data_IF_725117496014
#
_entry.id   IF_725117496014
#
_cell.length_a   1.000
_cell.length_b   1.000
_cell.length_c   1.000
_cell.angle_alpha   90.00
_cell.angle_beta   90.00
_cell.angle_gamma   90.00
#
_symmetry.space_group_name_H-M   'P 1'
#
loop_
_entity.id
_entity.type
_entity.pdbx_description
1 polymer ?
#
# COMPACT_ATOMS: atom_id res chain seq x y z
N UNK A 1 0.40 26.33 7.69
CA UNK A 1 1.20 25.41 8.93
C UNK A 1 2.34 26.48 8.60
N UNK A 2 3.11 26.55 9.98
CA UNK A 2 4.49 27.40 9.80
C UNK A 2 5.68 26.46 9.60
N UNK A 3 6.93 26.58 8.40
CA UNK A 3 7.63 25.32 8.16
C UNK A 3 8.57 24.90 9.33
N UNK A 4 8.48 25.58 10.60
CA UNK A 4 8.76 25.35 11.71
C UNK A 4 8.07 24.12 12.39
N UNK A 5 6.97 23.73 12.31
CA UNK A 5 6.72 22.66 13.12
C UNK A 5 6.68 21.12 11.97
N UNK A 6 7.09 21.51 10.91
CA UNK A 6 7.65 20.24 10.06
C UNK A 6 9.42 20.15 10.26
N UNK A 7 10.08 20.62 11.25
CA UNK A 7 11.51 20.91 11.05
C UNK A 7 11.16 20.13 12.51
N UNK A 8 10.26 19.96 13.84
CA UNK A 8 10.24 19.50 14.52
C UNK A 8 10.16 17.97 15.07
N UNK A 9 9.19 17.61 13.97
CA UNK A 9 8.86 16.43 13.61
C UNK A 9 9.69 15.11 12.71
N UNK A 10 10.25 16.05 11.68
CA UNK A 10 11.74 15.08 11.67
C UNK A 10 12.83 14.78 12.02
N UNK A 11 13.34 15.72 12.94
CA UNK A 11 14.59 15.78 13.69
C UNK A 11 14.49 14.68 14.83
N UNK A 12 13.04 14.11 15.28
CA UNK A 12 13.24 12.49 16.45
C UNK A 12 13.32 11.52 15.41
N UNK A 13 12.64 11.31 14.00
CA UNK A 13 12.95 10.50 13.52
C UNK A 13 14.71 10.07 12.76
N UNK A 14 15.11 11.40 12.61
CA UNK A 14 16.57 10.88 12.31
C UNK A 14 17.31 10.61 13.35
N UNK A 15 17.28 11.04 14.72
CA UNK A 15 17.68 10.69 16.04
C UNK A 15 17.44 9.63 16.14
N UNK A 16 16.72 8.76 15.65
CA UNK A 16 16.42 7.24 15.98
C UNK A 16 17.49 6.56 14.90
N UNK A 17 18.04 7.09 14.02
CA UNK A 17 18.80 6.22 13.01
C UNK A 17 20.06 6.06 13.34
N UNK A 18 20.55 6.97 14.60
CA UNK A 18 22.37 7.20 14.74
C UNK A 18 22.63 6.48 15.89
N UNK A 19 21.97 5.15 16.44
CA UNK A 19 22.37 4.37 17.34
C UNK A 19 22.21 2.71 17.05
N UNK A 20 22.74 2.40 15.69
CA UNK A 20 22.95 1.30 15.55
C UNK A 20 24.18 0.12 14.71
N UNK A 21 25.50 -0.04 15.84
CA UNK A 21 26.08 -0.98 15.27
C UNK A 21 25.61 -2.41 15.19
N UNK A 22 25.54 -2.95 13.63
CA UNK A 22 24.78 -4.19 13.52
C UNK A 22 23.70 -4.69 13.06
N UNK A 23 22.84 -3.38 13.08
CA UNK A 23 21.24 -4.17 12.77
C UNK A 23 20.98 -4.07 11.34
N UNK A 24 20.30 -4.73 10.86
CA UNK A 24 20.19 -5.01 9.23
C UNK A 24 19.27 -4.12 8.55
N UNK A 25 19.18 -2.97 7.60
CA UNK A 25 18.38 -2.60 7.08
C UNK A 25 17.98 -3.21 6.26
N UNK A 26 16.77 -3.15 5.27
CA UNK A 26 16.16 -3.50 3.97
C UNK A 26 15.24 -2.19 3.07
N UNK A 27 16.00 -2.09 1.65
CA UNK A 27 14.92 -1.04 1.07
C UNK A 27 14.47 -2.06 -0.17
N UNK A 28 13.17 -2.62 -0.82
CA UNK A 28 12.66 -3.00 -1.45
C UNK A 28 11.92 -1.67 -2.05
N UNK A 29 11.71 -2.25 -3.09
CA UNK A 29 10.82 -1.77 -4.87
C UNK A 29 10.58 -2.80 -5.15
N UNK A 30 8.98 -2.62 -5.20
CA UNK A 30 8.36 -3.84 -6.26
C UNK A 30 7.11 -3.02 -6.90
N UNK A 31 6.76 -4.00 -8.01
CA UNK A 31 5.89 -3.17 -9.01
C UNK A 31 5.01 -4.32 -9.34
N UNK A 32 4.00 -4.14 -9.28
CA UNK A 32 2.93 -5.22 -9.66
C UNK A 32 0.86 -4.45 -9.91
N UNK A 33 0.38 -5.26 -9.60
CA UNK A 33 -1.31 -5.29 -9.89
C UNK A 33 -1.79 -4.97 -9.03
N UNK A 34 -2.73 -3.93 -8.82
CA UNK A 34 -3.39 -3.61 -7.83
C UNK A 34 -5.04 -4.54 -8.20
N UNK A 35 -6.13 -4.81 -7.36
CA UNK A 35 -7.57 -5.38 -7.59
C UNK A 35 -7.83 -5.39 -6.80
N UNK A 36 -9.44 -4.12 -7.06
CA UNK A 36 -10.32 -4.31 -6.34
C UNK A 36 -11.96 -4.89 -6.76
N UNK A 37 -12.68 -5.27 -5.80
CA UNK A 37 -13.59 -6.22 -6.33
C UNK A 37 -14.93 -4.80 -6.80
N UNK A 38 -15.74 -5.45 -7.64
CA UNK A 38 -16.59 -4.92 -8.54
C UNK A 38 -17.71 -4.54 -7.11
N UNK A 39 -18.59 -3.58 -7.55
CA UNK A 39 -18.79 -2.97 -6.30
C UNK A 39 -20.34 -2.83 -6.66
N UNK A 40 -21.93 -2.80 -6.26
CA UNK A 40 -22.77 -2.67 -6.82
C UNK A 40 -23.78 -1.50 -6.23
N UNK A 41 -24.40 -0.71 -6.82
CA UNK A 41 -24.80 0.36 -6.75
C UNK A 41 -26.57 -0.09 -6.20
N UNK A 42 -26.50 0.59 -4.16
CA UNK A 42 -27.78 0.14 -4.05
C UNK A 42 -28.98 0.61 -4.77
N UNK A 43 -28.99 1.74 -4.93
CA UNK A 43 -30.41 2.65 -6.06
C UNK A 43 -30.51 1.88 -7.52
N UNK A 44 -30.02 1.71 -7.88
CA UNK A 44 -29.75 0.95 -9.61
C UNK A 44 -29.69 -0.69 -9.73
N UNK A 45 -28.98 -1.54 -8.79
CA UNK A 45 -28.59 -3.06 -8.24
C UNK A 45 -27.36 -3.12 -9.83
N UNK A 46 -26.77 -1.72 -10.30
CA UNK A 46 -25.61 -1.78 -11.32
C UNK A 46 -24.58 -2.16 -11.02
N UNK A 47 -23.45 -3.11 -11.25
CA UNK A 47 -22.57 -2.97 -11.31
C UNK A 47 -21.45 -1.85 -11.27
N UNK A 48 -20.47 -1.57 -10.56
CA UNK A 48 -19.23 -0.53 -10.58
C UNK A 48 -18.30 -1.39 -11.11
N UNK A 49 -17.82 -1.35 -12.11
CA UNK A 49 -15.96 -2.44 -12.52
C UNK A 49 -15.04 -1.44 -12.08
N UNK A 50 -13.87 -1.91 -11.53
CA UNK A 50 -12.44 -1.16 -11.16
C UNK A 50 -11.51 -1.94 -12.17
N UNK A 51 -11.10 -0.77 -12.70
CA UNK A 51 -9.62 -1.01 -13.15
C UNK A 51 -8.28 -2.25 -13.08
N UNK A 52 -7.99 -3.13 -13.41
CA UNK A 52 -6.74 -3.70 -12.90
C UNK A 52 -5.70 -2.61 -13.33
N UNK A 53 -5.00 -2.08 -12.24
CA UNK A 53 -3.98 -0.76 -12.29
C UNK A 53 -2.45 -1.33 -12.08
N UNK A 54 -1.47 -0.74 -12.20
CA UNK A 54 -0.39 -0.95 -12.21
C UNK A 54 0.02 -0.14 -10.77
N UNK A 55 0.49 -0.75 -9.18
CA UNK A 55 1.05 -0.26 -8.14
C UNK A 55 2.36 -0.47 -7.89
N UNK A 56 3.01 0.08 -7.54
CA UNK A 56 4.32 0.59 -6.66
C UNK A 56 4.25 0.61 -5.33
N UNK A 57 5.39 0.09 -4.94
CA UNK A 57 5.28 -0.05 -3.34
C UNK A 57 7.06 0.27 -3.08
N UNK A 58 7.06 1.20 -2.41
CA UNK A 58 8.75 1.12 -1.76
C UNK A 58 8.37 0.72 -0.38
N UNK A 59 8.88 0.00 0.29
CA UNK A 59 9.04 -0.55 1.58
C UNK A 59 10.87 -0.62 2.16
N UNK A 60 10.69 0.30 3.30
CA UNK A 60 11.87 0.11 4.31
C UNK A 60 11.64 -0.69 5.40
N UNK A 61 12.45 -1.10 5.69
CA UNK A 61 12.28 -2.50 6.64
C UNK A 61 13.86 -2.58 7.85
N UNK A 62 12.95 -2.44 8.97
CA UNK A 62 14.55 -2.82 10.07
C UNK A 62 14.23 -3.99 10.83
N UNK A 63 15.60 -4.48 10.75
CA UNK A 63 15.86 -6.08 11.91
C UNK A 63 15.10 -5.30 13.01
N UNK A 64 14.53 -5.97 14.08
CA UNK A 64 14.13 -5.90 15.28
C UNK A 64 15.30 -6.65 16.29
N UNK A 65 14.57 -7.95 15.92
CA UNK A 65 15.66 -9.16 16.72
C UNK A 65 15.49 -10.45 15.62
N UNK A 66 16.36 -10.81 16.14
CA UNK A 66 16.89 -12.53 14.89
C UNK A 66 17.01 -13.18 16.05
N UNK A 67 16.58 -14.08 15.74
CA UNK A 67 16.49 -16.13 16.73
C UNK A 67 16.31 -17.31 15.67
N UNK A 68 17.59 -17.90 15.42
CA UNK A 68 18.22 -18.55 14.62
C UNK A 68 16.99 -18.66 13.09
N UNK A 69 15.92 -19.40 13.03
CA UNK A 69 15.37 -19.27 12.29
C UNK A 69 14.44 -17.74 11.70
N UNK A 70 14.19 -16.89 12.79
CA UNK A 70 12.90 -16.64 12.69
C UNK A 70 13.96 -14.55 12.52
N UNK A 71 13.48 -13.87 12.04
CA UNK A 71 13.49 -12.19 12.07
C UNK A 71 12.26 -11.29 12.10
N UNK A 72 12.48 -10.58 13.18
CA UNK A 72 11.22 -9.67 13.08
C UNK A 72 11.65 -8.17 12.43
N UNK A 73 10.90 -7.62 11.64
CA UNK A 73 11.13 -6.49 11.14
C UNK A 73 10.11 -5.72 11.61
N UNK A 74 10.32 -4.00 11.78
CA UNK A 74 10.05 -2.78 11.88
C UNK A 74 9.67 -2.93 10.04
N UNK A 75 8.65 -2.66 9.33
CA UNK A 75 8.79 -2.04 8.02
C UNK A 75 7.53 -1.24 7.98
N UNK A 76 7.69 0.10 7.10
CA UNK A 76 7.29 1.03 6.43
C UNK A 76 7.00 1.30 5.15
N UNK A 77 5.97 0.14 4.43
CA UNK A 77 5.61 0.16 3.07
C UNK A 77 4.41 1.51 2.42
N UNK A 78 5.17 2.00 1.46
CA UNK A 78 4.44 3.33 0.60
C UNK A 78 3.88 2.53 -0.68
N UNK A 79 2.39 2.39 -0.93
CA UNK A 79 2.32 2.10 -2.01
C UNK A 79 1.17 2.89 -2.59
N UNK A 80 1.50 2.81 -3.87
CA UNK A 80 0.64 3.61 -4.93
C UNK A 80 0.47 3.37 -6.33
N UNK A 81 -1.27 3.59 -6.78
CA UNK A 81 -1.28 3.59 -7.74
C UNK A 81 -1.94 4.50 -8.28
N UNK A 82 -1.57 5.26 -9.76
CA UNK A 82 -1.79 6.52 -10.15
C UNK A 82 -3.43 6.86 -10.13
N UNK A 83 -3.65 5.81 -10.58
CA UNK A 83 -5.02 5.62 -11.97
C UNK A 83 -5.94 4.47 -11.79
N UNK A 84 -6.90 4.68 -11.37
CA UNK A 84 -7.69 3.07 -11.80
C UNK A 84 -8.75 3.62 -12.14
N UNK A 85 -9.07 2.90 -13.34
CA UNK A 85 -10.48 3.31 -14.55
C UNK A 85 -11.59 3.35 -13.42
N UNK A 86 -13.22 3.60 -13.79
CA UNK A 86 -14.04 3.19 -13.09
C UNK A 86 -14.92 2.67 -14.52
N UNK A 87 -15.49 1.71 -14.53
CA UNK A 87 -16.84 1.18 -15.76
C UNK A 87 -18.19 1.35 -14.49
N UNK A 88 -19.19 2.71 -15.50
CA UNK A 88 -20.20 2.37 -14.59
C UNK A 88 -21.22 2.95 -16.22
N UNK A 89 -22.90 2.34 -15.88
CA UNK A 89 -23.22 2.59 -17.11
C UNK A 89 -23.81 4.28 -17.13
N UNK A 90 -23.96 4.86 -15.76
CA UNK A 90 -24.47 6.04 -15.54
C UNK A 90 -23.37 6.64 -15.30
N UNK A 91 -24.07 7.81 -15.82
CA UNK A 91 -22.68 8.98 -15.69
C UNK A 91 -22.79 10.27 -14.38
N UNK A 92 -22.64 9.05 -13.07
CA UNK A 92 -22.78 9.70 -11.67
C UNK A 92 -21.12 9.46 -11.45
N UNK A 93 -20.23 8.56 -11.65
CA UNK A 93 -19.19 8.26 -10.46
C UNK A 93 -18.17 9.09 -11.27
N UNK A 94 -16.76 9.00 -10.31
CA UNK A 94 -15.61 9.59 -11.11
C UNK A 94 -15.22 9.00 -12.22
N UNK A 95 -14.19 9.16 -13.33
CA UNK A 95 -13.85 9.07 -14.27
C UNK A 95 -13.10 7.14 -13.72
N UNK A 96 -11.91 7.51 -12.53
CA UNK A 96 -11.19 7.30 -12.55
C UNK A 96 -10.75 7.53 -10.88
N UNK A 97 -10.17 6.56 -9.90
CA UNK A 97 -9.29 6.89 -8.73
C UNK A 97 -8.33 6.52 -8.52
N UNK A 98 -7.53 7.35 -7.87
CA UNK A 98 -5.95 6.90 -7.36
C UNK A 98 -5.82 6.66 -6.19
N UNK A 99 -4.72 5.92 -5.60
CA UNK A 99 -4.20 5.92 -4.04
C UNK A 99 -3.02 5.81 -3.63
N UNK A 100 -2.40 6.27 -2.78
CA UNK A 100 -1.92 6.11 -1.66
C UNK A 100 -1.75 5.74 0.04
N UNK A 101 -1.20 4.57 0.06
CA UNK A 101 -1.25 3.89 1.16
C UNK A 101 0.03 3.79 1.94
N UNK A 102 -0.01 4.28 2.93
CA UNK A 102 1.65 4.74 4.14
C UNK A 102 1.20 3.63 5.52
N UNK A 103 1.71 2.71 4.99
CA UNK A 103 1.01 1.75 6.37
C UNK A 103 2.68 0.57 7.44
N UNK A 104 2.67 1.49 8.43
CA UNK A 104 3.89 0.86 9.74
C UNK A 104 3.11 -0.36 10.08
N UNK A 105 4.24 -1.54 9.54
CA UNK A 105 3.64 -2.48 10.21
C UNK A 105 4.71 -3.80 10.53
N UNK A 106 4.87 -4.81 11.02
CA UNK A 106 5.33 -6.02 11.59
C UNK A 106 5.26 -6.91 10.66
N UNK A 107 6.40 -7.10 10.24
CA UNK A 107 6.96 -8.64 9.52
C UNK A 107 7.46 -9.45 10.30
N UNK A 108 7.34 -10.76 10.21
CA UNK A 108 7.80 -12.22 10.84
C UNK A 108 8.58 -12.45 9.25
N UNK A 109 9.61 -12.91 8.95
CA UNK A 109 10.29 -13.62 8.07
C UNK A 109 11.37 -14.58 8.50
N UNK A 110 10.35 -15.66 8.33
CA UNK A 110 10.68 -17.23 8.46
C UNK A 110 12.11 -17.89 7.61
N UNK A 111 13.07 -18.46 8.51
CA UNK A 111 14.33 -19.17 7.60
C UNK A 111 15.33 -17.91 7.67
N UNK A 112 15.26 -16.78 8.28
CA UNK A 112 15.78 -15.51 7.90
C UNK A 112 17.53 -15.87 7.89
N UNK A 113 17.92 -15.87 6.51
CA UNK A 113 19.22 -16.23 6.12
C UNK A 113 19.70 -15.93 4.65
N UNK A 114 20.86 -17.29 4.62
CA UNK A 114 20.39 -17.30 2.89
C UNK A 114 19.65 -17.84 1.74
N UNK A 115 19.34 -17.96 1.02
CA UNK A 115 18.69 -19.02 0.17
C UNK A 115 17.38 -17.94 -0.29
N UNK A 116 16.32 -18.53 0.20
CA UNK A 116 14.74 -18.06 0.25
C UNK A 116 14.18 -18.24 1.79
N UNK A 117 13.25 -16.96 1.60
CA UNK A 117 13.11 -16.44 3.47
C UNK A 117 11.51 -15.99 3.03
N UNK A 118 10.44 -16.42 3.00
CA UNK A 118 9.17 -16.55 3.20
C UNK A 118 9.33 -15.66 4.66
N UNK A 119 7.92 -14.53 4.44
CA UNK A 119 7.71 -13.78 4.99
C UNK A 119 5.86 -13.54 5.21
N UNK A 120 5.66 -12.77 6.16
CA UNK A 120 4.25 -12.55 6.67
C UNK A 120 4.11 -11.19 7.18
N UNK A 121 3.36 -10.71 6.98
CA UNK A 121 3.48 -9.03 7.79
C UNK A 121 1.69 -8.63 8.17
N UNK A 122 1.45 -7.95 8.92
CA UNK A 122 0.53 -7.14 9.18
C UNK A 122 0.95 -5.33 9.85
N UNK A 123 -0.11 -4.75 9.58
CA UNK A 123 -0.34 -3.31 9.78
C UNK A 123 -0.94 -2.99 9.82
N UNK A 124 -0.91 -1.30 10.27
CA UNK A 124 -1.94 -0.38 9.96
C UNK A 124 -1.37 1.30 9.94
N UNK A 125 -2.30 1.82 9.04
CA UNK A 125 -1.77 3.19 8.75
C UNK A 125 -2.71 4.42 8.35
N UNK A 126 -2.52 4.97 6.81
CA UNK A 126 -2.90 5.89 6.44
C UNK A 126 -3.41 5.70 5.06
N UNK A 127 -4.55 6.08 4.36
CA UNK A 127 -4.43 6.10 3.00
C UNK A 127 -5.08 7.61 2.69
N UNK A 128 -4.65 7.21 1.20
CA UNK A 128 -5.67 9.14 0.47
C UNK A 128 -6.31 8.09 -0.42
N UNK A 129 -7.34 8.68 -0.82
CA UNK A 129 -7.81 8.22 -2.58
C UNK A 129 -7.68 9.87 -3.24
N UNK A 130 -7.83 9.70 -4.51
CA UNK A 130 -7.87 11.00 -5.13
C UNK A 130 -8.83 10.48 -6.55
N UNK A 131 -9.72 11.09 -6.09
CA UNK A 131 -10.70 11.02 -7.13
C UNK A 131 -11.17 11.93 -7.97
N UNK A 132 -10.99 11.25 -9.25
CA UNK A 132 -11.22 12.16 -11.05
C UNK A 132 -12.15 13.62 -10.69
N UNK A 133 -11.91 14.48 -10.94
CA UNK A 133 -12.71 15.64 -11.39
C UNK A 133 -13.84 15.41 -12.05
N UNK A 134 -13.11 14.72 -13.60
CA UNK A 134 -14.73 14.44 -14.29
C UNK A 134 -16.08 13.00 -13.88
N UNK A 135 -16.34 13.37 -14.59
CA UNK A 135 -17.43 11.78 -14.66
C UNK A 135 -17.17 10.60 -15.48
N UNK A 136 -17.74 9.41 -15.35
CA UNK A 136 -16.87 8.56 -16.49
C UNK A 136 -17.41 8.85 -17.65
N UNK A 137 -18.24 9.19 -18.00
CA UNK A 137 -18.59 9.80 -19.14
C UNK A 137 -18.75 11.41 -19.95
N UNK A 138 -17.95 12.27 -18.84
CA UNK A 138 -17.49 13.14 -19.11
C UNK A 138 -18.21 14.34 -18.17
N UNK A 139 -17.99 15.96 -18.05
CA UNK A 139 -18.51 16.32 -17.18
C UNK A 139 -17.85 16.94 -15.59
N UNK A 140 -18.30 17.58 -14.75
CA UNK A 140 -17.86 18.25 -13.62
C UNK A 140 -18.27 17.18 -12.98
N UNK A 141 -17.27 16.16 -11.97
CA UNK A 141 -17.39 16.05 -10.68
C UNK A 141 -18.08 16.90 -9.24
N UNK A 142 -19.33 16.13 -9.15
CA UNK A 142 -20.05 17.16 -8.01
C UNK A 142 -19.44 16.93 -6.73
N UNK A 143 -18.82 15.26 -6.69
CA UNK A 143 -18.80 14.85 -5.21
C UNK A 143 -16.72 15.64 -4.99
N UNK A 144 -16.08 14.94 -3.74
CA UNK A 144 -14.86 14.81 -3.39
C UNK A 144 -14.03 14.40 -4.81
N UNK A 145 -13.02 15.35 -4.25
CA UNK A 145 -11.84 14.89 -4.82
C UNK A 145 -10.75 14.34 -4.53
N UNK A 146 -10.79 13.97 -3.44
CA UNK A 146 -10.05 13.54 -2.25
C UNK A 146 -10.59 12.97 -0.64
N UNK A 147 -10.46 11.64 -0.38
CA UNK A 147 -10.74 10.90 0.61
C UNK A 147 -9.78 10.01 1.05
N UNK A 148 -9.98 10.44 2.66
CA UNK A 148 -8.55 10.03 3.55
C UNK A 148 -9.22 8.78 4.55
N UNK A 149 -8.52 8.04 4.98
CA UNK A 149 -8.82 6.88 5.07
C UNK A 149 -8.08 6.34 6.09
N UNK A 150 -8.53 5.35 7.26
CA UNK A 150 -7.40 4.96 8.15
C UNK A 150 -7.34 3.10 7.19
N UNK A 151 -5.87 2.47 6.98
CA UNK A 151 -6.04 1.27 6.99
C UNK A 151 -5.42 0.53 7.47
N UNK A 152 -5.95 -0.93 7.35
CA UNK A 152 -5.13 -2.32 8.02
C UNK A 152 -4.71 -2.54 6.38
N UNK A 153 -3.09 -3.37 6.99
CA UNK A 153 -2.97 -4.19 5.52
C UNK A 153 -1.93 -5.50 6.71
N UNK A 154 -2.61 -6.54 5.54
CA UNK A 154 -1.77 -8.04 5.97
C UNK A 154 -0.98 -8.31 4.27
N UNK A 155 0.18 -8.56 4.52
CA UNK A 155 1.01 -8.92 3.50
C UNK A 155 1.75 -10.59 3.68
N UNK A 156 2.03 -10.94 2.66
CA UNK A 156 2.82 -12.39 2.93
C UNK A 156 3.57 -12.47 1.19
N UNK A 157 4.97 -13.33 1.07
CA UNK A 157 6.06 -12.90 0.63
C UNK A 157 6.72 -13.97 0.56
N UNK A 158 8.07 -14.35 -0.66
CA UNK A 158 9.18 -14.75 -0.39
C UNK A 158 10.30 -13.84 -0.62
N UNK A 159 11.00 -13.57 -0.55
CA UNK A 159 12.68 -13.31 -0.64
C UNK A 159 13.47 -14.41 -1.22
N UNK A 160 14.44 -14.05 -2.39
CA UNK A 160 14.92 -14.61 -2.84
C UNK A 160 16.14 -13.95 -2.86
N UNK A 161 17.61 -14.72 -2.24
CA UNK A 161 18.93 -13.87 -1.88
C UNK A 161 19.88 -14.79 -2.75
N UNK A 162 20.28 -14.72 -4.48
CA UNK A 162 21.23 -14.81 -4.95
C UNK A 162 22.77 -14.43 -4.78
N UNK A 163 22.26 -13.28 -4.18
CA UNK A 163 23.49 -12.40 -3.61
C UNK A 163 23.14 -11.61 -2.12
N UNK A 164 24.54 -11.91 -1.41
CA UNK A 164 24.79 -11.29 -0.11
C UNK A 164 23.52 -9.99 0.42
N UNK A 165 24.04 -9.27 -0.73
CA UNK A 165 23.19 -8.01 -0.41
C UNK A 165 21.92 -7.52 -0.86
N UNK A 166 21.39 -8.51 -2.23
CA UNK A 166 21.04 -8.24 -3.21
C UNK A 166 19.73 -9.22 -3.49
N UNK A 167 18.07 -8.87 -2.96
CA UNK A 167 17.23 -10.15 -3.40
C UNK A 167 16.46 -9.85 -4.43
N UNK A 168 15.41 -10.63 -5.00
CA UNK A 168 14.31 -10.54 -5.46
C UNK A 168 13.28 -10.78 -4.71
N UNK A 169 12.07 -9.76 -4.53
CA UNK A 169 10.69 -10.08 -3.96
C UNK A 169 9.62 -10.65 -4.88
N UNK A 170 8.40 -11.69 -4.30
CA UNK A 170 7.50 -11.80 -4.40
C UNK A 170 6.50 -11.23 -3.63
N UNK A 171 5.85 -10.42 -3.51
CA UNK A 171 4.64 -10.30 -2.49
C UNK A 171 3.19 -10.11 -2.82
N UNK A 172 2.44 -10.33 -2.05
CA UNK A 172 0.69 -10.36 -2.15
C UNK A 172 0.52 -9.41 -0.69
N UNK A 173 0.09 -8.65 -1.15
CA UNK A 173 -0.53 -7.53 0.10
C UNK A 173 -2.16 -7.36 -0.28
N UNK A 174 -2.91 -7.07 0.98
CA UNK A 174 -4.89 -6.37 0.94
C UNK A 174 -4.00 -5.36 2.00
N UNK A 175 -4.61 -3.96 1.21
CA UNK A 175 -4.51 -3.04 1.85
C UNK A 175 -6.24 -2.85 2.11
N UNK A 176 -6.88 -3.06 3.15
CA UNK A 176 -7.73 -2.94 3.91
C UNK A 176 -8.68 -1.17 4.33
N UNK A 177 -9.12 -0.94 3.57
CA UNK A 177 -9.25 0.60 3.73
C UNK A 177 -10.85 0.88 3.50
N UNK A 178 -10.90 1.85 4.18
CA UNK A 178 -12.48 2.86 3.85
C UNK A 178 -12.77 2.82 2.30
N UNK A 179 -13.69 3.14 1.71
CA UNK A 179 -13.99 3.30 0.03
C UNK A 179 -13.70 4.82 -0.42
N UNK A 180 -13.62 5.00 -1.10
CA UNK A 180 -13.28 6.37 -2.11
C UNK A 180 -14.45 6.85 -2.14
N UNK A 181 -14.97 8.24 -2.30
CA UNK A 181 -16.48 8.71 -2.78
C UNK A 181 -16.32 8.69 -4.31
N UNK A 182 -17.53 7.42 -4.56
CA UNK A 182 -17.97 7.49 -5.56
C UNK A 182 -19.22 8.16 -5.96
N UNK A 183 -19.75 8.95 -5.31
CA UNK A 183 -21.11 9.87 -5.48
C UNK A 183 -22.16 8.99 -5.54
N UNK A 184 -22.08 7.81 -5.57
CA UNK A 184 -23.39 6.75 -5.26
C UNK A 184 -22.96 5.87 -3.81
N UNK A 185 -24.24 5.61 -3.77
CA UNK A 185 -24.28 4.35 -2.34
C UNK A 185 -24.01 2.76 -2.72
N UNK A 186 -23.06 2.47 -2.60
CA UNK A 186 -22.96 1.28 -2.77
C UNK A 186 -22.67 0.16 -1.13
N UNK A 187 -23.54 0.47 -0.33
CA UNK A 187 -23.94 0.07 0.72
C UNK A 187 -22.19 0.01 1.45
N UNK A 188 -21.39 -0.22 1.26
CA UNK A 188 -20.02 -0.34 1.29
C UNK A 188 -19.47 0.64 2.10
N UNK A 189 -18.86 0.39 3.24
CA UNK A 189 -17.76 1.47 4.15
C UNK A 189 -16.49 1.58 3.98
N UNK A 190 -16.11 0.13 3.43
CA UNK A 190 -14.47 -0.47 3.33
C UNK A 190 -14.47 -1.27 1.84
N UNK A 191 -13.13 -1.34 1.92
CA UNK A 191 -12.62 -2.28 0.80
C UNK A 191 -11.80 -2.82 0.87
N UNK A 192 -10.97 -3.90 0.00
CA UNK A 192 -9.81 -4.60 -0.40
C UNK A 192 -9.58 -3.85 -1.56
N UNK A 193 -7.85 -3.82 -1.57
CA UNK A 193 -7.39 -3.33 -2.55
C UNK A 193 -5.96 -4.35 -2.54
N UNK A 194 -6.26 -5.68 -3.08
CA UNK A 194 -5.34 -6.73 -3.17
C UNK A 194 -4.30 -6.56 -4.05
N UNK A 195 -2.97 -6.52 -3.61
CA UNK A 195 -1.92 -5.85 -4.91
C UNK A 195 -0.85 -7.28 -4.59
N UNK A 196 -0.49 -7.75 -5.74
CA UNK A 196 0.96 -8.58 -6.04
C UNK A 196 1.74 -8.12 -6.58
N UNK A 197 2.79 -8.30 -6.21
CA UNK A 197 4.09 -7.39 -6.83
C UNK A 197 5.59 -8.15 -6.61
N UNK A 198 6.19 -7.38 -7.94
CA UNK A 198 7.72 -8.39 -7.95
C UNK A 198 8.92 -7.23 -8.22
N UNK A 199 9.76 -7.77 -7.23
CA UNK A 199 10.56 -6.80 -7.45
C UNK A 199 12.05 -6.90 -6.75
N UNK A 200 12.61 -6.24 -6.20
CA UNK A 200 14.08 -5.72 -5.54
C UNK A 200 13.95 -5.79 -4.21
N UNK A 201 14.98 -6.22 -3.14
CA UNK A 201 15.37 -5.83 -1.62
C UNK A 201 17.07 -6.05 -1.92
N UNK A 202 17.26 -5.02 -1.30
CA UNK A 202 18.51 -4.26 -0.63
C UNK A 202 18.83 -4.40 0.57
N UNK A 203 19.71 -4.96 1.50
CA UNK A 203 20.31 -4.97 2.63
C UNK A 203 21.58 -4.29 2.67
N UNK A 204 21.25 -3.51 3.79
CA UNK A 204 22.90 -2.57 4.22
C UNK A 204 23.11 -2.69 6.15
#
# INVERSE_FOLDING_TARGET
MSAKRLAVLVVPVLVLVSSVLAQVNELSITAGRVFVSTQTVQSTSLPIHFGNEEMVEFNYGRLLKSHKIFGLYAELPVAIYPRMDLNYRENQIPKDIGALFVTPSVRLNIFSGEGVTPWVSAGGGYGRFREAPILVWGGTNPGPTGTNTGVIQFGAGVDVWPWHRWGARLEARDFYSGAPALNVDTGRSRQHNYYVGVGVVHRF
#
